data_IF_432252871002
#
_entry.id   IF_432252871002
#
_cell.length_a   1.000
_cell.length_b   1.000
_cell.length_c   1.000
_cell.angle_alpha   90.00
_cell.angle_beta   90.00
_cell.angle_gamma   90.00
#
_symmetry.space_group_name_H-M   'P 1'
#
loop_
_entity.id
_entity.type
_entity.pdbx_description
1 polymer ?
#
# COMPACT_ATOMS: atom_id res chain seq x y z
N UNK A 1 -13.12 -17.45 -36.87
CA UNK A 1 -12.37 -16.40 -37.02
C UNK A 1 -12.85 -15.07 -35.93
N UNK A 2 -12.13 -15.06 -35.46
CA UNK A 2 -12.52 -13.90 -34.08
C UNK A 2 -12.85 -12.76 -35.23
N UNK A 3 -13.65 -11.98 -35.62
CA UNK A 3 -14.26 -10.47 -36.30
C UNK A 3 -13.62 -9.17 -35.37
N UNK A 4 -13.58 -7.94 -36.04
CA UNK A 4 -12.35 -6.92 -35.63
C UNK A 4 -13.18 -6.09 -34.68
N UNK A 5 -15.14 -6.30 -34.63
CA UNK A 5 -15.87 -6.17 -33.44
C UNK A 5 -15.70 -6.78 -32.09
N UNK A 6 -15.49 -8.48 -32.17
CA UNK A 6 -14.90 -8.70 -31.46
C UNK A 6 -13.75 -8.55 -30.89
N UNK A 7 -13.06 -8.48 -31.76
CA UNK A 7 -11.29 -8.08 -30.73
C UNK A 7 -11.54 -6.81 -30.33
N UNK A 8 -12.16 -5.78 -30.68
CA UNK A 8 -12.47 -4.56 -29.96
C UNK A 8 -12.83 -4.34 -28.71
N UNK A 9 -13.70 -5.38 -28.90
CA UNK A 9 -14.76 -5.41 -27.40
C UNK A 9 -13.64 -6.12 -26.55
N UNK A 10 -13.03 -7.39 -26.59
CA UNK A 10 -12.18 -8.09 -26.12
C UNK A 10 -10.80 -7.33 -25.31
N UNK A 11 -10.43 -6.33 -26.06
CA UNK A 11 -9.24 -5.74 -26.23
C UNK A 11 -10.15 -4.42 -25.00
N UNK A 12 -11.21 -3.71 -25.22
CA UNK A 12 -11.89 -2.53 -24.37
C UNK A 12 -11.71 -3.54 -22.68
N UNK A 13 -12.72 -4.74 -22.80
CA UNK A 13 -12.91 -5.30 -21.39
C UNK A 13 -11.61 -5.65 -20.47
N UNK A 14 -10.28 -6.52 -21.59
CA UNK A 14 -9.28 -6.25 -21.03
C UNK A 14 -8.47 -4.76 -20.47
N UNK A 15 -8.23 -3.66 -20.98
CA UNK A 15 -7.82 -2.69 -21.16
C UNK A 15 -8.76 -2.23 -19.50
N UNK A 16 -10.15 -2.50 -18.95
CA UNK A 16 -10.49 -1.86 -18.03
C UNK A 16 -10.13 -2.77 -16.79
N UNK A 17 -10.22 -4.50 -16.95
CA UNK A 17 -10.10 -4.90 -16.29
C UNK A 17 -8.77 -4.63 -15.65
N UNK A 18 -7.15 -4.35 -16.60
CA UNK A 18 -5.62 -4.18 -15.84
C UNK A 18 -5.47 -2.63 -15.73
N UNK A 19 -6.36 -2.04 -15.71
CA UNK A 19 -6.23 -0.38 -15.21
C UNK A 19 -6.14 -0.43 -14.14
N UNK A 20 -6.23 -1.18 -13.14
CA UNK A 20 -6.24 -0.65 -11.28
C UNK A 20 -4.54 -0.66 -11.63
N UNK A 21 -4.10 -1.99 -12.36
CA UNK A 21 -2.81 -2.95 -11.90
C UNK A 21 -1.91 -1.72 -12.76
N UNK A 22 -2.12 -1.41 -14.04
CA UNK A 22 -1.09 -0.17 -14.53
C UNK A 22 -1.10 1.03 -13.61
N UNK A 23 -1.90 1.50 -13.24
CA UNK A 23 -2.00 2.90 -12.25
C UNK A 23 -1.53 2.77 -11.26
N UNK A 24 -1.65 1.51 -10.58
CA UNK A 24 -0.47 1.24 -9.30
C UNK A 24 0.95 0.95 -9.36
N UNK A 25 0.83 0.37 -10.58
CA UNK A 25 2.41 0.25 -11.37
C UNK A 25 3.34 1.64 -11.51
N UNK A 26 2.06 2.95 -12.04
CA UNK A 26 2.77 3.76 -12.50
C UNK A 26 3.09 4.65 -11.14
N UNK A 27 2.68 4.44 -10.00
CA UNK A 27 2.40 4.91 -8.17
C UNK A 27 4.08 4.76 -8.29
N UNK A 28 4.32 2.96 -8.32
CA UNK A 28 5.19 2.44 -7.52
C UNK A 28 6.35 2.77 -8.42
N UNK A 29 6.59 2.83 -9.85
CA UNK A 29 7.80 3.08 -10.62
C UNK A 29 8.07 4.84 -10.08
N UNK A 30 6.96 5.82 -9.81
CA UNK A 30 7.37 7.04 -9.99
C UNK A 30 8.09 7.04 -8.14
N UNK A 31 7.29 6.34 -7.36
CA UNK A 31 7.94 6.49 -5.94
C UNK A 31 9.24 5.72 -5.66
N UNK A 32 9.49 4.95 -6.75
CA UNK A 32 10.64 3.26 -5.98
C UNK A 32 11.51 3.29 -7.21
N UNK A 33 10.97 3.22 -8.32
CA UNK A 33 12.06 3.07 -9.49
C UNK A 33 12.89 4.38 -10.38
N UNK A 34 11.88 5.39 -10.60
CA UNK A 34 12.61 6.53 -11.17
C UNK A 34 13.19 7.61 -10.35
N UNK A 35 14.22 7.31 -10.02
CA UNK A 35 15.62 7.73 -8.92
C UNK A 35 15.01 9.82 -9.44
N UNK A 36 15.04 9.79 -10.53
CA UNK A 36 15.10 11.56 -11.30
C UNK A 36 13.37 11.85 -11.17
N UNK A 37 12.40 11.52 -10.77
CA UNK A 37 10.75 11.57 -10.65
C UNK A 37 11.33 12.61 -9.60
N UNK A 38 10.39 13.96 -9.25
CA UNK A 38 10.49 14.42 -8.29
C UNK A 38 9.63 14.13 -6.86
N UNK A 39 8.83 12.81 -7.39
CA UNK A 39 8.32 12.30 -5.71
C UNK A 39 8.51 10.73 -5.80
N UNK A 40 10.07 10.97 -6.03
CA UNK A 40 10.72 9.63 -5.22
C UNK A 40 11.22 9.45 -4.15
N UNK A 41 10.31 8.22 -3.46
CA UNK A 41 10.32 8.16 -1.93
C UNK A 41 11.29 7.39 -1.29
N UNK A 42 11.65 6.30 -2.51
CA UNK A 42 12.67 5.48 -1.97
C UNK A 42 12.39 4.37 -2.36
N UNK A 43 13.91 2.96 -2.33
CA UNK A 43 13.58 1.69 -2.83
C UNK A 43 12.33 1.81 -1.81
N UNK A 44 11.95 0.38 -2.94
CA UNK A 44 11.27 -0.99 -2.21
C UNK A 44 11.67 -1.36 -0.48
N UNK A 45 10.45 -2.15 0.00
CA UNK A 45 10.53 -2.23 1.46
C UNK A 45 11.15 -1.69 2.41
N UNK A 46 11.36 -0.10 2.22
CA UNK A 46 11.93 0.86 2.93
C UNK A 46 10.55 2.16 3.02
N UNK A 47 10.75 2.09 5.04
CA UNK A 47 9.84 3.34 5.06
C UNK A 47 9.87 4.57 5.03
N UNK A 48 9.15 4.99 4.09
CA UNK A 48 9.39 7.22 3.86
C UNK A 48 8.07 7.00 5.04
N UNK A 49 8.73 8.72 5.47
CA UNK A 49 8.13 9.23 6.42
C UNK A 49 8.02 10.66 5.98
N UNK A 50 6.65 10.92 5.78
CA UNK A 50 6.20 12.85 5.19
C UNK A 50 5.84 13.22 6.02
N UNK A 51 6.34 14.08 7.32
CA UNK A 51 6.24 15.19 7.95
C UNK A 51 5.62 16.12 7.92
N UNK A 52 4.15 15.99 6.97
CA UNK A 52 3.50 17.27 6.37
C UNK A 52 2.30 16.58 6.00
N UNK A 53 1.17 17.16 5.80
CA UNK A 53 0.24 16.66 5.38
C UNK A 53 0.12 17.12 3.79
N UNK A 54 -0.55 16.13 2.98
CA UNK A 54 -0.34 16.66 1.49
C UNK A 54 -1.20 18.10 1.13
N UNK A 55 -0.18 18.29 -0.32
CA UNK A 55 -0.92 19.64 -0.45
C UNK A 55 -1.36 19.54 -2.37
N UNK A 56 -2.24 19.83 -2.67
CA UNK A 56 -2.47 19.98 -4.50
C UNK A 56 -1.02 19.80 -5.59
N UNK A 57 0.19 20.30 -4.46
CA UNK A 57 1.29 19.76 -5.45
C UNK A 57 1.71 17.89 -5.36
N UNK A 58 1.33 17.41 -4.54
CA UNK A 58 1.10 16.20 -4.72
C UNK A 58 0.31 15.18 -5.45
N UNK A 59 1.05 14.95 -6.51
CA UNK A 59 0.46 14.34 -7.41
C UNK A 59 0.45 13.11 -8.39
N UNK A 60 1.10 12.02 -7.52
CA UNK A 60 1.29 10.89 -7.74
C UNK A 60 0.36 9.84 -7.69
N UNK A 61 -0.56 10.25 -6.35
CA UNK A 61 -1.56 9.32 -5.67
C UNK A 61 -2.81 10.08 -6.11
N UNK A 62 -3.58 9.62 -6.16
CA UNK A 62 -5.28 10.52 -6.85
C UNK A 62 -5.57 10.97 -5.52
N UNK A 63 -6.10 12.01 -5.12
CA UNK A 63 -7.55 12.68 -3.96
C UNK A 63 -6.63 11.96 -2.46
N UNK A 64 -5.43 12.63 -2.64
CA UNK A 64 -4.77 12.27 -1.26
C UNK A 64 -5.65 12.99 -0.15
N UNK A 65 -5.85 12.63 1.07
CA UNK A 65 -6.07 13.70 2.08
C UNK A 65 -5.54 14.60 2.57
N UNK A 66 -5.60 15.58 3.57
CA UNK A 66 -4.71 16.45 3.94
C UNK A 66 -5.16 16.64 5.34
N UNK A 67 -5.64 15.73 6.30
CA UNK A 67 -5.84 15.90 7.62
C UNK A 67 -5.12 15.22 8.50
N UNK A 68 -3.94 14.07 7.54
CA UNK A 68 -2.78 13.13 8.50
C UNK A 68 -1.98 13.41 8.02
N UNK A 69 -0.45 13.49 8.83
CA UNK A 69 0.48 13.03 7.70
C UNK A 69 0.42 11.05 7.62
N UNK A 70 1.37 11.43 6.11
CA UNK A 70 2.01 10.11 5.62
C UNK A 70 2.90 9.29 6.30
N UNK A 71 2.93 8.08 6.24
CA UNK A 71 4.04 7.12 6.30
C UNK A 71 3.65 6.19 4.94
N UNK A 72 4.71 6.19 3.86
CA UNK A 72 4.37 4.58 3.44
C UNK A 72 5.48 4.01 3.13
N UNK A 73 5.27 2.55 2.89
CA UNK A 73 6.21 1.38 2.21
C UNK A 73 5.29 1.21 0.78
N UNK A 74 6.18 1.27 0.01
CA UNK A 74 5.83 0.33 -1.46
C UNK A 74 6.81 -1.47 -1.11
N UNK A 75 6.02 -2.60 -0.61
CA UNK A 75 6.69 -3.92 -0.75
C UNK A 75 7.13 -4.70 -1.98
N UNK A 76 8.09 -4.83 -2.40
CA UNK A 76 8.38 -5.84 -2.96
C UNK A 76 8.36 -7.46 -2.12
N UNK A 77 7.26 -8.54 -2.19
CA UNK A 77 7.07 -9.35 -1.59
C UNK A 77 7.72 -10.76 -2.41
N UNK A 78 8.13 -10.60 -3.80
CA UNK A 78 8.82 -11.82 -4.91
C UNK A 78 9.97 -12.45 -4.22
N UNK A 79 10.51 -12.01 -2.83
CA UNK A 79 11.61 -12.90 -2.63
C UNK A 79 11.41 -13.31 -0.89
N UNK A 80 10.80 -11.96 -0.01
CA UNK A 80 10.84 -12.70 1.16
C UNK A 80 9.66 -11.49 1.96
N UNK A 81 8.64 -11.90 2.81
CA UNK A 81 7.47 -11.39 3.42
C UNK A 81 8.01 -10.23 4.55
N UNK A 82 7.33 -9.24 4.42
CA UNK A 82 7.63 -7.69 5.20
C UNK A 82 7.05 -8.02 6.65
N UNK A 83 7.90 -7.36 7.30
CA UNK A 83 6.91 -7.51 8.71
C UNK A 83 7.14 -5.81 9.43
N UNK A 84 6.06 -5.23 9.72
CA UNK A 84 5.42 -4.57 10.13
C UNK A 84 5.31 -4.45 11.66
N UNK A 85 5.96 -3.40 11.91
CA UNK A 85 6.34 -3.54 14.17
C UNK A 85 5.08 -1.98 14.46
N UNK A 86 4.01 -2.58 15.25
CA UNK A 86 3.06 -1.12 15.15
C UNK A 86 3.50 -1.06 16.62
N UNK A 87 3.46 0.51 17.40
CA UNK A 87 3.81 1.01 18.86
C UNK A 87 2.43 0.58 19.54
N UNK A 88 2.16 0.27 20.86
CA UNK A 88 0.91 1.18 21.30
C UNK A 88 0.75 2.77 20.95
N UNK A 89 -0.73 2.85 20.86
CA UNK A 89 -0.72 3.91 20.44
C UNK A 89 -1.91 4.56 21.36
N UNK A 90 -1.83 5.67 21.79
CA UNK A 90 -3.05 6.31 23.24
C UNK A 90 -4.58 6.69 22.36
N UNK A 91 -5.34 5.91 22.98
CA UNK A 91 -6.79 5.62 23.36
C UNK A 91 -7.78 6.56 22.15
N UNK A 92 -7.14 7.70 22.72
CA UNK A 92 -7.90 8.98 21.90
C UNK A 92 -6.88 9.62 20.53
N UNK A 93 -5.88 9.01 20.47
CA UNK A 93 -5.33 8.87 18.91
C UNK A 93 -5.51 8.37 17.92
N UNK A 94 -6.58 8.20 16.68
CA UNK A 94 -6.75 7.76 15.42
C UNK A 94 -5.27 7.28 15.12
N UNK A 95 -4.87 6.24 14.04
CA UNK A 95 -4.08 5.37 13.19
C UNK A 95 -5.09 4.48 12.42
N UNK A 96 -4.18 4.48 11.39
CA UNK A 96 -4.53 3.42 10.49
C UNK A 96 -3.49 2.52 9.27
N UNK A 97 -3.48 1.95 9.36
CA UNK A 97 -2.32 0.82 8.26
C UNK A 97 -3.46 0.57 7.24
N UNK A 98 -3.43 0.90 6.21
CA UNK A 98 -4.04 0.05 5.18
C UNK A 98 -3.03 -0.13 4.08
N UNK A 99 -3.47 -1.45 3.50
CA UNK A 99 -2.40 -2.40 2.72
C UNK A 99 -3.51 -2.74 1.28
N UNK A 100 -2.70 -2.11 0.40
CA UNK A 100 -3.22 -2.00 -1.19
C UNK A 100 -2.75 -2.96 -1.65
N UNK A 101 -3.33 -3.60 -2.71
CA UNK A 101 -2.89 -4.69 -3.79
C UNK A 101 -2.56 -4.14 -5.16
N UNK A 102 -1.78 -4.62 -6.09
CA UNK A 102 -2.03 -3.75 -7.69
C UNK A 102 -2.96 -4.07 -7.90
N UNK A 103 -4.24 -4.38 -7.89
CA UNK A 103 -5.67 -4.31 -8.35
C UNK A 103 -6.58 -3.10 -7.54
N UNK A 104 -5.67 -2.51 -6.78
CA UNK A 104 -6.04 -1.34 -5.82
C UNK A 104 -7.39 -1.77 -4.88
N UNK A 105 -7.24 -3.22 -4.42
CA UNK A 105 -8.25 -3.63 -3.46
C UNK A 105 -7.20 -3.24 -2.36
N UNK A 106 -8.21 -2.52 -1.02
CA UNK A 106 -7.55 -2.65 0.25
C UNK A 106 -8.45 -3.93 1.17
N UNK A 107 -7.24 -5.31 0.85
CA UNK A 107 -7.56 -6.09 1.59
C UNK A 107 -7.03 -6.74 3.12
N UNK A 108 -6.60 -5.49 3.51
CA UNK A 108 -6.57 -4.93 4.94
C UNK A 108 -6.03 -3.58 5.56
N UNK A 109 -6.39 -3.58 7.00
CA UNK A 109 -6.33 -2.58 7.46
C UNK A 109 -6.00 -2.68 8.83
N UNK A 110 -4.96 -2.30 9.78
CA UNK A 110 -4.73 -2.24 10.72
C UNK A 110 -4.61 -0.95 11.42
N UNK A 111 -5.10 -0.97 13.26
CA UNK A 111 -5.32 0.05 13.55
C UNK A 111 -6.65 0.39 14.28
N UNK A 112 -6.36 1.81 15.06
CA UNK A 112 -7.69 1.89 15.77
C UNK A 112 -8.99 1.44 15.65
N UNK A 113 -9.66 1.28 14.05
CA UNK A 113 -11.00 0.81 14.21
C UNK A 113 -10.89 -0.85 14.13
N UNK A 114 -10.09 -1.95 13.73
CA UNK A 114 -9.73 -2.86 13.47
C UNK A 114 -9.25 -3.97 14.11
N UNK A 115 -7.95 -3.44 14.24
CA UNK A 115 -6.93 -4.38 15.50
C UNK A 115 -7.03 -3.36 16.79
N UNK A 116 -7.19 -2.24 17.09
CA UNK A 116 -7.34 -1.45 18.39
C UNK A 116 -5.89 -0.94 18.45
N UNK A 117 -5.18 -0.30 19.57
CA UNK A 117 -4.87 0.43 19.57
C UNK A 117 -3.48 0.01 20.67
N UNK A 118 -3.35 -1.17 20.81
CA UNK A 118 -2.26 -2.06 21.77
C UNK A 118 -1.53 -2.39 20.80
N UNK A 119 -1.08 -2.04 19.45
CA UNK A 119 0.08 -2.40 18.97
C UNK A 119 -0.17 -3.96 18.48
N UNK A 120 1.35 -4.27 17.90
CA UNK A 120 1.72 -5.23 17.75
C UNK A 120 2.75 -5.51 16.17
N UNK A 121 2.99 -6.82 16.09
CA UNK A 121 4.12 -7.18 14.93
C UNK A 121 3.42 -8.03 13.83
N UNK A 122 3.24 -7.69 12.96
CA UNK A 122 2.44 -7.97 11.70
C UNK A 122 3.03 -8.86 10.92
N UNK A 123 3.27 -9.83 10.18
CA UNK A 123 4.03 -10.34 8.60
C UNK A 123 2.68 -9.87 7.20
N UNK A 124 3.45 -9.24 6.17
CA UNK A 124 2.68 -9.49 5.02
C UNK A 124 3.68 -10.02 3.75
N UNK A 125 3.04 -11.08 3.19
CA UNK A 125 3.07 -11.96 2.80
C UNK A 125 2.83 -11.85 1.31
N UNK A 126 3.85 -12.74 -0.16
CA UNK A 126 3.10 -12.20 -1.27
C UNK A 126 2.07 -13.69 -0.98
N UNK A 127 1.32 -13.99 -2.47
CA UNK A 127 0.49 -14.79 -2.68
C UNK A 127 1.40 -16.51 -2.61
N UNK A 128 2.68 -16.69 -3.28
CA UNK A 128 3.12 -17.59 -3.03
C UNK A 128 3.79 -17.85 -1.91
N UNK A 129 3.53 -17.33 -0.87
CA UNK A 129 4.88 -17.39 0.25
C UNK A 129 3.95 -18.98 1.12
N UNK A 130 5.38 -19.73 1.71
CA UNK A 130 4.83 -21.33 2.20
C UNK A 130 5.96 -21.06 3.46
N UNK A 131 6.34 -20.06 3.77
CA UNK A 131 7.18 -20.21 4.62
C UNK A 131 6.66 -20.17 6.38
N UNK A 132 7.34 -20.63 7.57
CA UNK A 132 6.62 -20.25 9.17
C UNK A 132 6.93 -18.88 9.34
N UNK A 133 6.30 -18.52 10.24
CA UNK A 133 6.36 -16.86 10.51
C UNK A 133 7.14 -16.97 11.65
N UNK A 134 7.83 -15.76 11.98
CA UNK A 134 8.69 -15.69 13.38
C UNK A 134 8.05 -15.80 14.38
N UNK A 135 8.48 -16.21 15.52
CA UNK A 135 7.43 -16.14 17.23
C UNK A 135 7.26 -14.72 17.04
N UNK A 136 6.36 -14.38 17.73
CA UNK A 136 5.50 -13.10 17.93
C UNK A 136 4.69 -12.32 16.83
N UNK A 137 4.96 -13.13 15.82
CA UNK A 137 3.64 -11.95 14.87
C UNK A 137 2.34 -12.82 15.26
N UNK A 138 1.82 -11.27 15.53
CA UNK A 138 -0.18 -11.14 16.06
C UNK A 138 -0.67 -11.87 14.59
N UNK A 139 -0.20 -11.38 13.70
CA UNK A 139 -1.29 -11.68 12.22
C UNK A 139 -0.08 -12.02 11.10
N UNK A 140 -0.98 -13.08 10.53
CA UNK A 140 0.21 -13.43 8.80
C UNK A 140 -1.12 -12.52 8.21
N UNK A 141 -0.55 -11.80 7.39
CA UNK A 141 -1.55 -11.00 6.05
C UNK A 141 -1.01 -11.48 4.91
N UNK A 142 -1.77 -12.28 4.05
CA UNK A 142 -1.69 -12.53 2.39
C UNK A 142 -1.92 -11.88 1.38
N UNK A 143 -1.26 -11.51 0.95
CA UNK A 143 -1.41 -10.62 -0.48
C UNK A 143 -1.77 -11.48 -1.41
N UNK A 144 -2.69 -10.42 -2.55
CA UNK A 144 -3.08 -11.58 -3.89
C UNK A 144 -2.06 -11.30 -4.85
N UNK A 145 -1.38 -10.22 -4.84
CA UNK A 145 0.16 -9.73 -5.72
C UNK A 145 1.06 -9.79 -4.92
N UNK A 146 1.91 -9.70 -5.87
CA UNK A 146 3.87 -9.66 -5.34
C UNK A 146 3.76 -8.50 -4.61
N UNK A 147 2.98 -7.23 -5.01
CA UNK A 147 3.28 -5.99 -4.54
C UNK A 147 2.22 -5.39 -3.60
N UNK A 148 2.67 -4.59 -2.97
CA UNK A 148 2.22 -3.43 -2.08
C UNK A 148 2.25 -2.33 -1.47
N UNK A 149 1.01 -1.88 -1.78
CA UNK A 149 1.35 -0.36 -1.30
C UNK A 149 0.83 -0.31 0.58
N UNK A 150 1.34 -0.01 1.36
CA UNK A 150 1.54 0.19 2.63
C UNK A 150 1.58 1.97 3.07
N UNK A 151 0.45 2.05 3.47
CA UNK A 151 -0.06 3.50 4.10
C UNK A 151 -0.53 3.60 5.66
N UNK A 152 0.62 4.24 6.09
CA UNK A 152 -0.32 4.85 7.56
C UNK A 152 -0.20 6.46 7.78
N UNK A 153 -1.17 6.42 8.45
CA UNK A 153 -1.88 7.72 8.89
C UNK A 153 -1.86 8.29 10.20
N UNK A 154 -1.92 8.83 11.00
CA UNK A 154 -1.82 9.05 12.41
C UNK A 154 -2.81 10.43 12.52
N UNK A 155 -3.86 10.69 13.15
CA UNK A 155 -4.24 11.67 13.78
C UNK A 155 -3.19 12.87 14.09
N UNK A 156 -3.40 14.28 13.61
CA UNK A 156 -3.13 15.59 13.98
C UNK A 156 -4.17 16.14 14.71
N UNK A 157 -4.00 16.23 16.13
CA UNK A 157 -4.25 17.50 17.02
C UNK A 157 -4.64 18.47 16.67
N UNK A 158 -5.15 19.16 16.80
CA UNK A 158 -5.79 21.01 15.92
C UNK A 158 -4.94 21.59 15.21
N UNK A 159 -5.56 20.48 13.82
CA UNK A 159 -4.29 20.65 13.04
C UNK A 159 -4.26 22.19 12.53
#
# INVERSE_FOLDING_TARGET
MTNLSEIRTIAKEAYIYGFPVVDSYRIEYAYNIDKNNPEYKGPFNVLKNIPRVYTPEDKTVQTPNSDTPYSMVEMDLRKDPVVITLPVIDNDRYFSVQLIDLFTHNFEYLGSRTTGNGGGVFLVAGPDWKGEAPAGIKKIIISETQFVSCIFRTQLFNP
#
